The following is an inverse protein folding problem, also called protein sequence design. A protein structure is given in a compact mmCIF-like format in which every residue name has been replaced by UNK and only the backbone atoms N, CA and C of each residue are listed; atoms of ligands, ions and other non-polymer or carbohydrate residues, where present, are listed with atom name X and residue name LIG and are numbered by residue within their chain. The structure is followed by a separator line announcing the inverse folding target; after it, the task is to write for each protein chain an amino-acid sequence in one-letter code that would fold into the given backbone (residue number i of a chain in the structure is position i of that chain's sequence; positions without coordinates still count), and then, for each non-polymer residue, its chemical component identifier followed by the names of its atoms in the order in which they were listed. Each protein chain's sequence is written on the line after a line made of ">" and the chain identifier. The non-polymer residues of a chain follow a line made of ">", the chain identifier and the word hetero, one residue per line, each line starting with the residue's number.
data_IF_455950465246
#
_entry.id   IF_455950465246
#
_cell.length_a   1.000
_cell.length_b   1.000
_cell.length_c   1.000
_cell.angle_alpha   90.00
_cell.angle_beta   90.00
_cell.angle_gamma   90.00
#
_symmetry.space_group_name_H-M   'P 1'
#
loop_
_entity.id
_entity.type
_entity.pdbx_description
1 polymer ?
#
# COMPACT_ATOMS: atom_id res chain seq x y z
N UNK A 1 21.75 -46.69 9.22
CA UNK A 1 20.91 -47.66 9.66
C UNK A 1 19.82 -47.12 8.66
N UNK A 2 18.69 -47.72 7.79
CA UNK A 2 17.80 -47.15 6.92
C UNK A 2 16.70 -47.42 7.76
N UNK A 3 15.71 -46.25 8.44
CA UNK A 3 14.50 -46.27 8.72
C UNK A 3 13.40 -46.66 7.76
N UNK A 4 12.81 -47.85 8.42
CA UNK A 4 11.83 -48.06 6.98
C UNK A 4 10.41 -48.05 7.82
N UNK A 5 9.28 -46.90 7.19
CA UNK A 5 8.55 -47.22 7.86
C UNK A 5 7.40 -48.42 7.34
N UNK A 6 6.46 -48.25 8.34
CA UNK A 6 4.72 -49.38 7.68
C UNK A 6 4.06 -50.84 8.46
N UNK A 7 4.20 -50.59 9.43
CA UNK A 7 3.20 -51.56 9.89
C UNK A 7 1.51 -51.38 9.90
N UNK A 8 0.84 -51.66 9.45
CA UNK A 8 -0.59 -51.75 9.09
C UNK A 8 -1.77 -51.19 9.77
N UNK A 9 -1.68 -49.81 10.36
CA UNK A 9 -2.58 -49.62 11.01
C UNK A 9 -2.66 -48.18 11.39
N UNK A 10 -1.19 -47.90 11.72
CA UNK A 10 -1.03 -46.21 12.17
C UNK A 10 -0.59 -44.92 11.46
N UNK A 11 -1.02 -44.11 11.32
CA UNK A 11 -0.47 -42.81 10.56
C UNK A 11 0.42 -42.05 11.21
N UNK A 12 1.55 -42.45 10.21
CA UNK A 12 3.30 -41.58 10.77
C UNK A 12 2.64 -40.01 10.47
N UNK A 13 3.18 -39.26 11.41
CA UNK A 13 2.90 -37.74 10.69
C UNK A 13 3.95 -37.33 10.80
N UNK A 14 4.23 -36.38 9.76
CA UNK A 14 5.74 -34.86 9.98
C UNK A 14 5.39 -33.91 10.12
N UNK A 15 5.78 -33.12 10.91
CA UNK A 15 5.36 -31.96 11.53
C UNK A 15 6.34 -30.98 11.49
N UNK A 16 6.57 -30.07 10.25
CA UNK A 16 7.97 -29.15 10.76
C UNK A 16 7.51 -28.07 11.58
N UNK A 17 8.07 -27.62 12.72
CA UNK A 17 8.33 -26.40 13.29
C UNK A 17 8.57 -25.76 13.31
N UNK A 18 7.69 -24.22 13.70
CA UNK A 18 8.51 -22.87 13.83
C UNK A 18 9.89 -22.66 13.39
N UNK A 19 10.39 -23.24 14.22
CA UNK A 19 12.15 -23.18 14.68
C UNK A 19 13.16 -24.07 13.59
N UNK A 20 12.38 -24.72 12.66
CA UNK A 20 13.49 -25.38 11.71
C UNK A 20 13.46 -26.86 12.06
N UNK A 21 12.66 -27.28 13.22
CA UNK A 21 12.81 -28.62 13.85
C UNK A 21 11.59 -29.51 13.46
N UNK A 22 11.83 -30.78 13.27
CA UNK A 22 10.86 -31.30 12.71
C UNK A 22 10.37 -32.67 13.57
N UNK A 23 9.36 -32.68 14.05
CA UNK A 23 8.76 -33.46 14.53
C UNK A 23 8.13 -34.47 14.13
N UNK A 24 8.69 -35.91 14.21
CA UNK A 24 7.94 -37.22 13.37
C UNK A 24 7.02 -38.55 14.56
N UNK A 25 5.69 -38.64 14.39
CA UNK A 25 5.25 -39.40 15.12
C UNK A 25 4.64 -40.50 14.91
N UNK A 26 4.82 -41.47 15.29
CA UNK A 26 4.12 -42.97 14.90
C UNK A 26 3.99 -44.10 16.34
N UNK A 27 3.95 -44.81 15.89
CA UNK A 27 3.30 -45.90 17.24
C UNK A 27 4.22 -46.10 18.07
N UNK A 28 4.14 -45.22 19.02
CA UNK A 28 4.36 -45.18 20.30
C UNK A 28 6.01 -44.43 20.73
N UNK A 29 6.48 -43.65 19.74
CA UNK A 29 7.89 -43.60 19.05
C UNK A 29 7.60 -42.16 18.55
N UNK A 30 8.23 -41.18 19.66
CA UNK A 30 8.49 -39.58 18.66
C UNK A 30 9.95 -39.21 18.27
N UNK A 31 10.11 -38.71 17.39
CA UNK A 31 11.49 -38.62 16.82
C UNK A 31 11.29 -37.03 17.08
N UNK A 32 12.39 -36.16 17.04
CA UNK A 32 13.09 -35.32 16.67
C UNK A 32 13.97 -34.83 15.71
N UNK A 33 13.88 -34.20 14.51
CA UNK A 33 15.52 -33.53 14.12
C UNK A 33 15.96 -31.89 14.06
N UNK A 34 17.08 -31.45 14.53
CA UNK A 34 17.36 -30.12 14.42
C UNK A 34 16.94 -29.36 13.20
N UNK A 35 17.44 -30.18 12.31
CA UNK A 35 16.78 -29.48 11.13
C UNK A 35 16.39 -30.62 9.96
N UNK A 36 16.13 -30.65 8.87
CA UNK A 36 15.21 -31.42 7.70
C UNK A 36 16.32 -32.37 7.38
N UNK A 37 18.25 -32.11 7.33
CA UNK A 37 18.81 -32.88 7.22
C UNK A 37 19.38 -33.58 8.43
N UNK A 38 19.02 -33.54 9.63
CA UNK A 38 19.89 -34.26 10.99
C UNK A 38 19.08 -35.64 11.21
N UNK A 39 19.90 -36.61 11.60
CA UNK A 39 19.71 -37.70 12.36
C UNK A 39 18.23 -37.41 13.53
N UNK A 40 17.20 -37.88 13.09
CA UNK A 40 16.39 -38.34 14.03
C UNK A 40 16.29 -38.66 15.13
N UNK A 41 16.30 -37.55 16.52
CA UNK A 41 16.41 -38.41 17.95
C UNK A 41 15.09 -38.59 18.72
N UNK A 42 15.04 -39.86 19.36
CA UNK A 42 14.16 -40.13 20.11
C UNK A 42 14.04 -39.35 21.33
N UNK A 43 12.65 -38.81 21.50
CA UNK A 43 12.21 -38.21 22.67
C UNK A 43 11.40 -38.80 23.04
N UNK A 44 10.28 -38.46 24.66
CA UNK A 44 9.62 -38.94 24.98
C UNK A 44 8.09 -38.60 24.49
N UNK A 45 6.96 -39.09 25.02
CA UNK A 45 5.50 -38.07 24.68
C UNK A 45 5.28 -37.07 25.05
N UNK A 46 5.49 -36.92 25.96
CA UNK A 46 5.58 -35.56 26.84
C UNK A 46 6.16 -34.46 26.50
N UNK A 47 7.72 -34.44 25.91
CA UNK A 47 8.44 -33.84 25.54
C UNK A 47 7.96 -33.62 23.59
N UNK A 48 7.75 -34.32 23.32
CA UNK A 48 6.71 -34.17 21.87
C UNK A 48 5.36 -33.25 22.21
N UNK A 49 4.83 -33.80 23.44
CA UNK A 49 3.59 -32.53 23.61
C UNK A 49 4.03 -31.29 23.92
N UNK A 50 5.33 -31.01 24.58
CA UNK A 50 5.31 -29.78 25.24
C UNK A 50 5.96 -29.31 23.50
N UNK A 51 6.61 -29.55 22.97
CA UNK A 51 6.98 -29.45 21.45
C UNK A 51 5.61 -28.68 20.13
N UNK A 52 4.96 -29.45 20.60
CA UNK A 52 3.45 -28.92 19.68
C UNK A 52 2.65 -27.95 20.33
N UNK A 53 2.82 -28.17 21.77
CA UNK A 53 2.14 -27.06 22.54
C UNK A 53 2.91 -25.45 22.14
N UNK A 54 4.31 -25.43 22.37
CA UNK A 54 4.93 -24.30 22.18
C UNK A 54 4.74 -23.89 20.78
N UNK A 55 4.44 -24.71 19.39
CA UNK A 55 4.26 -24.52 18.14
C UNK A 55 2.54 -23.85 17.76
N UNK A 56 2.21 -24.59 18.69
CA UNK A 56 0.43 -23.85 18.80
C UNK A 56 0.69 -22.59 19.29
N UNK A 57 1.11 -22.04 20.13
CA UNK A 57 1.36 -20.90 21.21
C UNK A 57 1.88 -20.20 20.22
N UNK A 58 3.08 -20.61 20.00
CA UNK A 58 3.72 -19.43 18.71
C UNK A 58 2.83 -18.89 16.98
N UNK A 59 2.21 -20.04 16.58
CA UNK A 59 1.61 -20.33 15.36
C UNK A 59 0.20 -18.99 15.85
N UNK A 60 -0.34 -19.45 17.16
CA UNK A 60 -1.51 -18.59 17.54
C UNK A 60 -0.89 -17.14 17.98
N UNK A 61 0.25 -16.48 18.33
CA UNK A 61 0.60 -15.23 18.56
C UNK A 61 0.92 -14.73 16.92
N UNK A 62 1.69 -15.82 15.46
CA UNK A 62 1.70 -14.69 15.11
C UNK A 62 0.59 -14.72 13.64
N UNK A 63 -0.75 -15.66 14.34
CA UNK A 63 -1.94 -15.31 13.70
C UNK A 63 -2.49 -14.29 13.96
N UNK A 64 -2.63 -13.78 15.21
CA UNK A 64 -2.61 -12.50 15.92
C UNK A 64 -2.23 -11.39 15.24
N UNK A 65 -0.85 -11.33 15.19
CA UNK A 65 -0.36 -9.92 14.72
C UNK A 65 -0.23 -10.13 13.27
N UNK A 66 -0.53 -11.40 12.26
CA UNK A 66 -1.12 -11.16 11.14
C UNK A 66 -2.19 -10.57 10.99
N UNK A 67 -3.63 -10.73 11.53
CA UNK A 67 -4.56 -10.07 11.70
C UNK A 67 -4.58 -8.85 12.28
N UNK A 68 -3.48 -8.26 13.22
CA UNK A 68 -3.80 -6.97 13.51
C UNK A 68 -3.10 -6.12 12.37
N UNK A 69 -1.48 -7.13 11.48
CA UNK A 69 -1.43 -6.12 10.58
C UNK A 69 -2.35 -5.84 9.62
N UNK A 70 -2.95 -6.64 9.05
CA UNK A 70 -3.70 -6.50 8.17
C UNK A 70 -5.25 -5.17 8.55
N UNK A 71 -5.65 -5.27 9.81
CA UNK A 71 -6.54 -4.49 9.80
C UNK A 71 -5.84 -2.74 9.75
N UNK A 72 -5.08 -2.82 10.14
CA UNK A 72 -3.90 -1.63 10.36
C UNK A 72 -3.90 -1.78 8.54
N UNK A 73 -3.53 -2.10 7.95
CA UNK A 73 -2.92 -2.25 6.21
C UNK A 73 -4.43 -1.79 5.91
N UNK A 74 -5.70 -2.27 6.26
CA UNK A 74 -7.14 -1.49 5.79
C UNK A 74 -7.17 -0.31 5.98
N UNK A 75 -7.27 -0.23 7.31
CA UNK A 75 -7.28 1.42 7.48
C UNK A 75 -6.53 2.20 6.75
N UNK A 76 -4.91 2.07 6.74
CA UNK A 76 -4.33 3.16 6.10
C UNK A 76 -4.65 3.18 4.59
N UNK A 77 -5.32 2.07 4.14
CA UNK A 77 -5.69 2.04 2.27
C UNK A 77 -6.22 2.95 2.59
N UNK A 78 -8.01 2.52 3.19
CA UNK A 78 -8.94 3.45 3.46
C UNK A 78 -8.92 4.80 3.18
N UNK A 79 -7.64 5.55 4.72
CA UNK A 79 -7.53 6.36 4.30
C UNK A 79 -6.99 7.27 3.45
N UNK A 80 -5.65 6.87 2.79
CA UNK A 80 -4.91 6.64 1.21
C UNK A 80 -6.58 6.81 0.61
N UNK A 81 -7.06 6.15 -0.09
CA UNK A 81 -8.66 6.47 -0.99
C UNK A 81 -9.45 7.40 -0.55
N UNK A 82 -9.54 8.50 0.66
CA UNK A 82 -10.33 9.39 1.10
C UNK A 82 -9.39 10.79 1.08
N UNK A 83 -8.14 10.74 1.21
CA UNK A 83 -7.28 11.47 0.77
C UNK A 83 -7.19 11.83 -0.89
N UNK A 84 -6.85 10.82 -1.82
CA UNK A 84 -6.72 10.44 -3.03
C UNK A 84 -8.34 11.64 -3.54
N UNK A 85 -9.48 11.06 -2.97
CA UNK A 85 -10.79 11.82 -3.91
C UNK A 85 -10.82 13.20 -3.28
N UNK A 86 -10.29 14.00 -1.98
CA UNK A 86 -10.01 15.15 -1.80
C UNK A 86 -9.52 15.95 -2.40
N UNK A 87 -8.21 15.26 -2.87
CA UNK A 87 -7.01 15.97 -3.17
C UNK A 87 -7.26 16.00 -5.13
N UNK A 88 -8.08 14.88 -5.15
CA UNK A 88 -8.74 15.28 -6.67
C UNK A 88 -9.85 16.19 -6.81
N UNK A 89 -10.81 16.05 -6.12
CA UNK A 89 -12.12 17.05 -6.34
C UNK A 89 -11.29 18.49 -6.07
N UNK A 90 -10.24 18.70 -5.00
CA UNK A 90 -9.57 20.05 -4.77
C UNK A 90 -8.60 20.79 -6.37
N UNK A 91 -8.36 19.56 -6.58
CA UNK A 91 -7.01 19.86 -7.98
C UNK A 91 -8.63 20.61 -9.08
N UNK A 92 -10.03 19.83 -9.55
CA UNK A 92 -10.57 20.48 -10.17
C UNK A 92 -11.00 21.35 -9.94
N UNK A 93 -11.60 22.02 -8.84
CA UNK A 93 -11.77 23.31 -8.25
C UNK A 93 -10.72 24.37 -9.15
N UNK A 94 -9.40 24.26 -8.16
CA UNK A 94 -8.73 24.73 -8.85
C UNK A 94 -8.54 24.90 -10.36
N UNK A 95 -8.54 23.94 -11.11
CA UNK A 95 -8.85 24.20 -12.52
C UNK A 95 -9.55 25.06 -13.22
N UNK A 96 -10.73 24.72 -12.58
CA UNK A 96 -11.87 25.48 -13.03
C UNK A 96 -11.34 27.10 -12.92
N UNK A 97 -10.99 27.08 -11.57
CA UNK A 97 -10.57 28.88 -11.18
C UNK A 97 -9.74 29.28 -12.22
N UNK A 98 -8.42 28.03 -12.72
CA UNK A 98 -7.52 29.02 -13.43
C UNK A 98 -7.91 29.23 -14.82
N UNK A 99 -8.81 28.41 -15.25
CA UNK A 99 -9.76 28.54 -16.38
C UNK A 99 -10.47 29.93 -16.21
N UNK A 100 -10.86 29.77 -15.33
CA UNK A 100 -11.52 31.18 -15.39
C UNK A 100 -11.04 32.59 -15.30
N UNK A 101 -9.75 32.67 -14.92
CA UNK A 101 -9.29 33.66 -14.74
C UNK A 101 -8.36 34.12 -16.10
N UNK A 102 -7.99 32.49 -16.79
CA UNK A 102 -7.78 32.55 -18.56
C UNK A 102 -8.48 33.34 -18.95
N UNK A 103 -10.17 33.30 -19.06
CA UNK A 103 -11.13 33.87 -19.86
C UNK A 103 -11.25 35.07 -19.25
N UNK A 104 -10.91 35.84 -18.13
CA UNK A 104 -11.14 37.27 -17.45
C UNK A 104 -10.11 37.86 -18.32
N UNK A 105 -8.30 37.28 -18.12
CA UNK A 105 -7.29 37.54 -18.69
C UNK A 105 -7.34 38.35 -20.73
N UNK A 106 -8.19 36.92 -20.83
CA UNK A 106 -8.58 37.39 -22.49
C UNK A 106 -9.41 38.34 -22.96
N UNK A 107 -10.71 38.69 -21.80
CA UNK A 107 -11.30 39.83 -22.15
C UNK A 107 -10.71 40.68 -21.68
N UNK A 108 -10.14 41.26 -20.61
CA UNK A 108 -9.19 42.42 -20.48
C UNK A 108 -8.05 42.62 -21.72
N UNK A 109 -7.81 41.98 -22.37
CA UNK A 109 -6.43 41.71 -23.08
C UNK A 109 -7.49 42.73 -24.39
N UNK A 110 -9.06 41.93 -24.76
CA UNK A 110 -9.40 42.99 -26.00
C UNK A 110 -10.06 43.95 -25.48
N UNK A 111 -10.09 44.31 -24.70
CA UNK A 111 -11.28 45.68 -23.90
C UNK A 111 -9.43 46.41 -24.47
N UNK A 112 -8.36 46.22 -23.80
CA UNK A 112 -7.14 46.89 -23.74
C UNK A 112 -6.65 47.26 -25.29
N UNK A 113 -7.09 46.05 -26.53
CA UNK A 113 -6.78 46.48 -27.74
C UNK A 113 -7.70 47.39 -28.18
N UNK A 114 -9.01 47.16 -27.79
CA UNK A 114 -9.86 48.39 -28.42
C UNK A 114 -9.96 49.53 -27.98
N UNK A 115 -9.01 49.63 -26.52
CA UNK A 115 -8.73 51.31 -26.37
C UNK A 115 -7.44 51.77 -27.29
N UNK A 116 -6.71 50.89 -27.16
CA UNK A 116 -5.39 51.53 -27.93
C UNK A 116 -5.80 51.45 -29.28
N UNK A 117 -6.57 51.51 -29.88
CA UNK A 117 -7.44 51.64 -31.53
C UNK A 117 -7.55 53.25 -31.06
N UNK A 118 -8.95 53.38 -30.23
CA UNK A 118 -9.01 54.24 -29.58
C UNK A 118 -8.42 55.50 -29.53
N UNK A 119 -7.21 55.52 -28.75
CA UNK A 119 -6.20 55.92 -27.98
C UNK A 119 -5.50 56.60 -29.91
N UNK A 120 -4.88 55.84 -30.62
CA UNK A 120 -4.88 56.19 -31.56
C UNK A 120 -5.48 57.32 -32.68
N UNK A 121 -6.64 56.73 -32.35
CA UNK A 121 -7.55 57.77 -33.71
C UNK A 121 -7.45 59.08 -32.75
N UNK A 122 -7.93 59.34 -31.80
CA UNK A 122 -7.61 60.27 -31.06
C UNK A 122 -6.18 61.38 -30.77
N UNK A 123 -5.27 60.47 -31.07
CA UNK A 123 -3.62 61.22 -31.35
C UNK A 123 -3.91 61.72 -31.99
N UNK A 124 -4.42 60.99 -33.41
CA UNK A 124 -4.37 61.48 -35.06
C UNK A 124 -5.02 62.74 -34.98
N UNK A 125 -6.42 62.97 -34.15
CA UNK A 125 -7.27 63.86 -34.53
C UNK A 125 -6.89 65.42 -33.81
N UNK A 126 -5.75 65.08 -32.80
CA UNK A 126 -5.09 66.16 -31.95
C UNK A 126 -4.20 66.78 -32.78
N UNK A 127 -3.25 65.77 -33.37
CA UNK A 127 -2.30 66.50 -34.45
C UNK A 127 -3.21 67.49 -35.44
N UNK A 128 -4.40 66.35 -36.01
CA UNK A 128 -4.34 67.40 -37.19
C UNK A 128 -5.13 68.81 -36.64
N UNK A 129 -5.44 68.65 -34.83
CA UNK A 129 -6.39 70.10 -35.04
C UNK A 129 -5.16 71.11 -34.77
N UNK A 130 -3.85 70.40 -33.67
CA UNK A 130 -2.66 71.46 -33.29
C UNK A 130 -2.29 72.36 -35.00
N UNK A 131 -2.47 70.76 -35.82
CA UNK A 131 -1.64 71.68 -37.35
C UNK A 131 -2.23 72.75 -38.04
N UNK A 132 -3.58 72.78 -37.52
CA UNK A 132 -4.48 73.59 -38.07
C UNK A 132 -4.74 75.26 -37.56
N UNK A 133 -3.91 75.30 -36.12
CA UNK A 133 -3.68 76.18 -35.06
C UNK A 133 -2.62 77.31 -35.54
N UNK A 134 -1.90 76.53 -36.03
CA UNK A 134 -0.53 77.50 -36.57
C UNK A 134 -1.08 77.88 -37.74
#
# INVERSE_FOLDING_TARGET
>A
MSFRPGGPGMKEFKINLSKGEVLYTGSYICTISKTAASTPEQISLEAAAEKLAEELIMQQAMNREHQRQQDVTVIQFRQAQEEIQRLTKENEELKLKVEGQEEEIRDLEFENSNLEDEIEELEDKVEALEGAAE
#
